data_IF_554557545211
#
_entry.id   IF_554557545211
#
_cell.length_a   1.000
_cell.length_b   1.000
_cell.length_c   1.000
_cell.angle_alpha   90.00
_cell.angle_beta   90.00
_cell.angle_gamma   90.00
#
_symmetry.space_group_name_H-M   'P 1'
#
loop_
_entity.id
_entity.type
_entity.pdbx_description
1 polymer ?
#
# COMPACT_ATOMS: atom_id res chain seq x y z
N UNK A 1 -3.26 -17.31 -8.77
CA UNK A 1 -2.21 -17.66 -7.80
C UNK A 1 -1.98 -16.48 -6.85
N UNK A 2 -1.72 -16.80 -5.58
CA UNK A 2 -1.31 -15.82 -4.57
C UNK A 2 0.18 -15.51 -4.80
N UNK A 3 0.45 -14.49 -5.64
CA UNK A 3 1.81 -13.96 -5.81
C UNK A 3 2.14 -13.09 -4.60
N UNK A 4 1.59 -11.88 -4.59
CA UNK A 4 1.55 -11.01 -3.42
C UNK A 4 0.31 -11.39 -2.59
N UNK A 5 0.44 -11.33 -1.26
CA UNK A 5 -0.72 -11.53 -0.37
C UNK A 5 -1.61 -10.28 -0.41
N UNK A 6 -2.94 -10.50 -0.39
CA UNK A 6 -3.95 -9.46 -0.58
C UNK A 6 -3.88 -8.42 0.56
N UNK A 7 -3.59 -7.18 0.17
CA UNK A 7 -3.36 -6.06 1.10
C UNK A 7 -4.32 -4.91 0.76
N UNK A 8 -4.53 -4.00 1.72
CA UNK A 8 -5.46 -2.85 1.57
C UNK A 8 -4.95 -1.65 2.40
N UNK A 9 -5.46 -0.43 2.13
CA UNK A 9 -5.15 0.77 2.92
C UNK A 9 -6.33 1.76 2.92
N UNK A 10 -6.14 2.89 3.64
CA UNK A 10 -7.09 4.03 3.70
C UNK A 10 -6.29 5.35 3.72
N UNK A 11 -6.66 6.37 2.87
CA UNK A 11 -5.94 7.66 2.79
C UNK A 11 -6.08 8.49 4.08
N UNK A 12 -5.00 8.53 4.86
CA UNK A 12 -4.93 9.30 6.12
C UNK A 12 -4.72 10.79 5.78
N UNK A 13 -5.84 11.50 5.54
CA UNK A 13 -5.87 12.91 5.07
C UNK A 13 -5.34 13.05 3.63
N UNK A 14 -5.20 11.91 2.91
CA UNK A 14 -4.76 11.89 1.51
C UNK A 14 -5.81 12.48 0.57
N UNK A 15 -5.38 13.09 -0.55
CA UNK A 15 -6.27 13.85 -1.45
C UNK A 15 -6.18 13.30 -2.88
N UNK A 16 -7.18 12.49 -3.27
CA UNK A 16 -7.27 11.95 -4.64
C UNK A 16 -8.15 12.82 -5.55
N UNK A 17 -8.85 12.17 -6.49
CA UNK A 17 -9.73 12.83 -7.46
C UNK A 17 -10.13 11.88 -8.56
N UNK A 18 -10.93 12.35 -9.54
CA UNK A 18 -11.27 11.56 -10.72
C UNK A 18 -10.09 11.60 -11.72
N UNK A 19 -9.15 10.63 -11.55
CA UNK A 19 -7.94 10.55 -12.36
C UNK A 19 -8.17 9.90 -13.71
N UNK A 20 -7.42 8.81 -14.00
CA UNK A 20 -7.49 8.11 -15.29
C UNK A 20 -6.76 8.85 -16.40
N UNK A 21 -5.97 9.87 -16.02
CA UNK A 21 -5.20 10.72 -16.94
C UNK A 21 -3.89 10.05 -17.37
N UNK A 22 -3.59 8.87 -16.78
CA UNK A 22 -2.40 8.11 -17.09
C UNK A 22 -1.30 8.38 -16.07
N UNK A 23 -0.16 8.92 -16.54
CA UNK A 23 1.01 9.17 -15.71
C UNK A 23 1.68 7.86 -15.31
N UNK A 24 1.23 7.28 -14.19
CA UNK A 24 1.68 5.96 -13.69
C UNK A 24 0.58 5.39 -12.79
N UNK A 25 -0.29 4.54 -13.39
CA UNK A 25 -1.43 3.90 -12.66
C UNK A 25 -0.91 3.09 -11.46
N UNK A 26 0.17 2.34 -11.72
CA UNK A 26 0.93 1.65 -10.68
C UNK A 26 2.02 2.58 -10.12
N UNK A 27 2.29 2.44 -8.81
CA UNK A 27 3.41 3.12 -8.14
C UNK A 27 4.25 2.08 -7.40
N UNK A 28 5.58 2.24 -7.43
CA UNK A 28 6.52 1.37 -6.70
C UNK A 28 7.08 2.16 -5.51
N UNK A 29 6.87 1.63 -4.30
CA UNK A 29 7.29 2.26 -3.04
C UNK A 29 7.73 1.18 -2.06
N UNK A 30 8.49 1.58 -1.02
CA UNK A 30 9.02 0.65 -0.01
C UNK A 30 8.35 0.94 1.35
N UNK A 31 8.04 -0.11 2.11
CA UNK A 31 7.19 -0.02 3.32
C UNK A 31 8.00 -0.30 4.60
N UNK A 32 8.08 0.70 5.49
CA UNK A 32 8.61 0.53 6.85
C UNK A 32 7.49 -0.03 7.75
N UNK A 33 7.52 -1.34 8.01
CA UNK A 33 6.61 -2.00 8.97
C UNK A 33 7.43 -2.54 10.16
N UNK A 34 7.25 -1.98 11.40
CA UNK A 34 7.90 -2.49 12.63
C UNK A 34 7.64 -3.99 12.87
N UNK A 35 8.66 -4.68 13.45
CA UNK A 35 8.60 -6.12 13.77
C UNK A 35 7.32 -6.53 14.55
N UNK A 36 6.91 -5.82 15.68
CA UNK A 36 5.65 -6.15 16.41
C UNK A 36 4.39 -6.03 15.52
N UNK A 37 4.34 -4.96 14.69
CA UNK A 37 3.18 -4.66 13.81
C UNK A 37 3.09 -5.67 12.64
N UNK A 38 4.25 -6.24 12.26
CA UNK A 38 4.33 -7.28 11.23
C UNK A 38 3.70 -8.59 11.74
N UNK A 39 4.11 -8.99 12.97
CA UNK A 39 3.68 -10.25 13.60
C UNK A 39 2.19 -10.24 13.95
N UNK A 40 1.72 -9.14 14.57
CA UNK A 40 0.29 -8.98 14.93
C UNK A 40 -0.57 -8.72 13.69
N UNK A 41 0.01 -8.01 12.70
CA UNK A 41 -0.72 -7.55 11.52
C UNK A 41 -1.64 -6.37 11.83
N UNK A 42 -1.05 -5.17 11.95
CA UNK A 42 -1.80 -3.94 12.23
C UNK A 42 -1.88 -3.04 10.99
N UNK A 43 -1.61 -1.74 11.18
CA UNK A 43 -1.46 -0.76 10.07
C UNK A 43 -0.19 0.07 10.29
N UNK A 44 0.44 0.47 9.17
CA UNK A 44 1.62 1.36 9.16
C UNK A 44 1.43 2.44 8.09
N UNK A 45 1.88 3.66 8.35
CA UNK A 45 1.68 4.80 7.46
C UNK A 45 2.77 4.85 6.38
N UNK A 46 2.35 4.68 5.11
CA UNK A 46 3.22 4.75 3.92
C UNK A 46 3.08 6.12 3.24
N UNK A 47 4.22 6.63 2.75
CA UNK A 47 4.29 7.90 2.01
C UNK A 47 4.08 7.64 0.51
N UNK A 48 3.09 8.35 -0.08
CA UNK A 48 2.76 8.26 -1.52
C UNK A 48 2.57 9.66 -2.11
N UNK A 49 2.31 9.71 -3.44
CA UNK A 49 2.10 10.98 -4.17
C UNK A 49 0.78 11.64 -3.73
N UNK A 50 -0.18 10.79 -3.27
CA UNK A 50 -1.49 11.25 -2.79
C UNK A 50 -1.41 11.78 -1.35
N UNK A 51 -0.33 11.39 -0.63
CA UNK A 51 -0.07 11.83 0.75
C UNK A 51 0.19 10.66 1.70
N UNK A 52 -0.03 10.86 3.03
CA UNK A 52 0.08 9.76 4.03
C UNK A 52 -1.15 8.82 3.99
N UNK A 53 -0.89 7.50 3.99
CA UNK A 53 -1.93 6.46 3.94
C UNK A 53 -1.61 5.37 4.98
N UNK A 54 -2.64 4.75 5.60
CA UNK A 54 -2.42 3.70 6.62
C UNK A 54 -2.75 2.32 6.02
N UNK A 55 -1.71 1.51 5.82
CA UNK A 55 -1.76 0.23 5.08
C UNK A 55 -1.92 -0.96 6.04
N UNK A 56 -2.98 -1.74 5.84
CA UNK A 56 -3.26 -2.97 6.59
C UNK A 56 -2.19 -4.04 6.30
N UNK A 57 -1.31 -4.24 7.28
CA UNK A 57 -0.29 -5.29 7.28
C UNK A 57 -0.95 -6.64 7.62
N UNK A 58 -0.74 -7.72 6.79
CA UNK A 58 -1.24 -9.08 7.12
C UNK A 58 -0.64 -9.63 8.46
N UNK A 59 -1.44 -10.37 9.30
CA UNK A 59 -0.93 -11.06 10.51
C UNK A 59 0.19 -12.08 10.20
N UNK A 60 1.33 -11.91 10.89
CA UNK A 60 2.53 -12.78 10.78
C UNK A 60 3.22 -12.55 9.44
N UNK A 61 3.85 -11.36 9.32
CA UNK A 61 4.53 -10.87 8.11
C UNK A 61 6.05 -11.00 8.26
N UNK A 62 6.70 -11.48 7.19
CA UNK A 62 8.18 -11.61 7.10
C UNK A 62 8.76 -10.48 6.23
N UNK A 63 10.06 -10.19 6.42
CA UNK A 63 10.80 -9.23 5.58
C UNK A 63 11.09 -9.86 4.21
N UNK A 64 11.06 -9.05 3.14
CA UNK A 64 11.23 -9.56 1.78
C UNK A 64 9.90 -9.94 1.13
N UNK A 65 8.78 -9.73 1.86
CA UNK A 65 7.43 -9.85 1.29
C UNK A 65 7.16 -8.70 0.31
N UNK A 66 6.17 -8.90 -0.53
CA UNK A 66 5.68 -7.92 -1.50
C UNK A 66 4.15 -7.83 -1.39
N UNK A 67 3.64 -6.60 -1.43
CA UNK A 67 2.20 -6.29 -1.38
C UNK A 67 1.83 -5.56 -2.68
N UNK A 68 0.66 -5.85 -3.24
CA UNK A 68 0.14 -5.06 -4.38
C UNK A 68 -1.30 -4.65 -4.05
N UNK A 69 -1.46 -3.37 -3.77
CA UNK A 69 -2.72 -2.74 -3.39
C UNK A 69 -3.56 -2.47 -4.64
N UNK A 70 -4.28 -3.51 -5.09
CA UNK A 70 -5.07 -3.50 -6.34
C UNK A 70 -6.28 -2.57 -6.22
N UNK A 71 -6.51 -1.74 -7.26
CA UNK A 71 -7.57 -0.74 -7.26
C UNK A 71 -7.37 0.35 -6.22
N UNK A 72 -6.11 0.52 -5.78
CA UNK A 72 -5.73 1.43 -4.69
C UNK A 72 -4.43 2.19 -5.04
N UNK A 73 -4.08 2.25 -6.33
CA UNK A 73 -2.94 3.05 -6.79
C UNK A 73 -3.35 4.45 -7.19
N UNK A 74 -2.87 4.89 -8.37
CA UNK A 74 -3.19 6.21 -8.95
C UNK A 74 -4.71 6.30 -9.22
N UNK A 75 -5.36 7.48 -8.94
CA UNK A 75 -6.80 7.72 -9.22
C UNK A 75 -7.27 7.34 -10.64
N UNK A 76 -8.53 6.87 -10.73
CA UNK A 76 -9.18 6.49 -11.99
C UNK A 76 -10.70 6.48 -11.84
N UNK A 77 -11.50 6.99 -12.84
CA UNK A 77 -12.97 7.20 -12.70
C UNK A 77 -13.76 5.89 -12.55
N UNK A 78 -13.37 4.85 -13.30
CA UNK A 78 -14.04 3.54 -13.32
C UNK A 78 -13.34 2.53 -12.41
N UNK A 79 -12.07 2.83 -12.07
CA UNK A 79 -11.24 1.98 -11.22
C UNK A 79 -9.83 2.54 -11.11
N UNK A 80 -9.18 2.33 -9.97
CA UNK A 80 -7.83 2.87 -9.70
C UNK A 80 -6.75 1.87 -10.17
N UNK A 81 -5.48 2.33 -10.16
CA UNK A 81 -4.33 1.47 -10.44
C UNK A 81 -3.94 0.62 -9.24
N UNK A 82 -2.66 0.23 -9.13
CA UNK A 82 -2.16 -0.53 -7.97
C UNK A 82 -0.99 0.21 -7.30
N UNK A 83 -0.77 -0.08 -6.01
CA UNK A 83 0.39 0.45 -5.25
C UNK A 83 1.19 -0.74 -4.70
N UNK A 84 2.36 -0.94 -5.29
CA UNK A 84 3.24 -2.06 -4.98
C UNK A 84 4.23 -1.67 -3.85
N UNK A 85 4.03 -2.24 -2.65
CA UNK A 85 4.86 -1.97 -1.46
C UNK A 85 5.78 -3.16 -1.16
N UNK A 86 7.09 -2.90 -1.14
CA UNK A 86 8.11 -3.89 -0.70
C UNK A 86 8.23 -3.85 0.83
N UNK A 87 7.77 -4.94 1.48
CA UNK A 87 7.80 -5.09 2.95
C UNK A 87 9.25 -5.15 3.49
N UNK A 88 9.58 -4.17 4.35
CA UNK A 88 10.83 -4.14 5.13
C UNK A 88 10.46 -4.13 6.62
N UNK A 89 10.88 -5.18 7.35
CA UNK A 89 10.68 -5.23 8.80
C UNK A 89 11.69 -4.29 9.49
N UNK A 90 11.14 -3.29 10.16
CA UNK A 90 11.87 -2.23 10.82
C UNK A 90 12.20 -2.65 12.27
#
# INVERSE_FOLDING_TARGET
>A
MDDVIDADYKPADGSGGSGGSGGSQDLYATLDVPAPIAVVGGKVRAMTLEGPVEVAVPPRTQAGRKLRLKGKGFPGPAGRGDLYLEVRIT
#
